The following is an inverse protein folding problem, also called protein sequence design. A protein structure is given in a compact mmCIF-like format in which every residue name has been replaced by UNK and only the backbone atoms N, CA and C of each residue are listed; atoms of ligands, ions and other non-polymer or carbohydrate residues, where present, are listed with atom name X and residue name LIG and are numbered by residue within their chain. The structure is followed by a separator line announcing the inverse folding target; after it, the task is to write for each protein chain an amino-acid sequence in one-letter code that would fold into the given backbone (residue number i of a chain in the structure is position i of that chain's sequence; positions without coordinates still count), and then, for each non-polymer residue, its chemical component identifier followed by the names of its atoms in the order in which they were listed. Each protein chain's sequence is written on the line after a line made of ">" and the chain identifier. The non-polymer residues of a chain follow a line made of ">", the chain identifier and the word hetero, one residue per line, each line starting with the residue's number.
data_IF_348259191154
#
_entry.id   IF_348259191154
#
_cell.length_a   1.000
_cell.length_b   1.000
_cell.length_c   1.000
_cell.angle_alpha   90.00
_cell.angle_beta   90.00
_cell.angle_gamma   90.00
#
_symmetry.space_group_name_H-M   'P 1'
#
loop_
_entity.id
_entity.type
_entity.pdbx_description
1 polymer ?
#
# COMPACT_ATOMS: atom_id res chain seq x y z
N UNK A 1 -22.53 -9.66 5.52
CA UNK A 1 -20.87 -9.68 4.88
C UNK A 1 -20.35 -8.33 5.26
N UNK A 2 -19.36 -7.92 6.18
CA UNK A 2 -18.45 -6.53 6.11
C UNK A 2 -18.01 -6.38 4.55
N UNK A 3 -18.35 -5.23 4.37
CA UNK A 3 -18.00 -4.90 2.83
C UNK A 3 -15.93 -4.28 3.34
N UNK A 4 -15.18 -4.20 2.43
CA UNK A 4 -14.18 -3.69 2.28
C UNK A 4 -13.72 -1.90 2.13
N UNK A 5 -13.35 -1.23 2.93
CA UNK A 5 -13.29 0.03 3.07
C UNK A 5 -11.87 0.62 2.58
N UNK A 6 -12.36 1.23 1.82
CA UNK A 6 -10.90 2.21 1.59
C UNK A 6 -10.37 3.01 2.58
N UNK A 7 -8.92 3.46 2.42
CA UNK A 7 -8.34 4.69 3.31
C UNK A 7 -8.77 5.46 3.42
N UNK A 8 -9.34 6.41 2.35
CA UNK A 8 -10.65 7.72 2.72
C UNK A 8 -11.26 7.63 3.10
N UNK A 9 -12.17 6.48 3.26
CA UNK A 9 -13.49 6.26 3.86
C UNK A 9 -13.00 6.08 5.56
N UNK A 10 -12.08 6.57 6.00
CA UNK A 10 -11.97 6.64 7.57
C UNK A 10 -11.59 7.98 7.93
N UNK A 11 -12.33 8.71 8.72
CA UNK A 11 -12.30 10.73 8.88
C UNK A 11 -11.10 10.85 9.87
N UNK A 12 -11.09 9.83 10.88
CA UNK A 12 -9.60 9.82 11.99
C UNK A 12 -8.07 9.27 11.22
N UNK A 13 -8.13 9.05 10.29
CA UNK A 13 -6.97 8.08 9.57
C UNK A 13 -6.00 8.87 9.85
N UNK A 14 -4.57 8.25 10.14
CA UNK A 14 -4.19 6.84 10.55
C UNK A 14 -5.07 6.84 12.30
N UNK A 15 -5.50 6.90 12.43
CA UNK A 15 -5.76 6.52 14.07
C UNK A 15 -7.05 5.39 14.43
N UNK A 16 -7.80 5.46 13.54
CA UNK A 16 -8.91 4.41 13.60
C UNK A 16 -8.10 3.21 13.26
N UNK A 17 -6.98 3.13 12.24
CA UNK A 17 -6.61 2.15 11.82
C UNK A 17 -5.41 1.59 12.53
N UNK A 18 -5.24 1.71 13.54
CA UNK A 18 -4.22 1.30 14.09
C UNK A 18 -4.66 0.77 15.79
N UNK A 19 -3.91 -0.26 16.29
CA UNK A 19 -4.27 -0.99 17.99
C UNK A 19 -3.03 -0.03 19.01
N UNK A 20 -3.71 -0.23 20.13
CA UNK A 20 -2.88 0.15 21.13
C UNK A 20 -1.08 0.11 20.78
N UNK A 21 -0.77 -0.86 20.29
CA UNK A 21 0.51 -1.08 19.53
C UNK A 21 0.80 -0.50 18.51
N UNK A 22 -0.13 0.39 17.96
CA UNK A 22 0.65 0.85 16.67
C UNK A 22 0.52 -0.38 15.60
N UNK A 23 0.01 -1.39 16.11
CA UNK A 23 -0.27 -2.22 14.51
C UNK A 23 -1.32 -1.88 13.68
N UNK A 24 -1.67 -2.63 12.57
CA UNK A 24 -2.86 -2.32 11.83
C UNK A 24 -4.32 -3.16 12.95
N UNK A 25 -5.20 -2.30 12.66
CA UNK A 25 -6.60 -2.94 13.25
C UNK A 25 -7.34 -3.51 12.34
N UNK A 26 -6.82 -3.57 11.25
CA UNK A 26 -7.98 -4.46 10.55
C UNK A 26 -7.12 -5.52 9.40
N UNK A 27 -8.07 -6.74 9.08
CA UNK A 27 -7.71 -7.27 8.12
C UNK A 27 -7.58 -6.08 6.50
N UNK A 28 -5.95 -6.33 5.88
CA UNK A 28 -5.70 -5.81 4.79
C UNK A 28 -6.03 -6.51 3.26
N UNK A 29 -6.82 -5.86 2.90
CA UNK A 29 -7.46 -6.57 1.24
C UNK A 29 -6.54 -5.73 -0.10
N UNK A 30 -6.35 -7.02 -1.10
CA UNK A 30 -6.17 -5.67 -2.22
C UNK A 30 -7.43 -4.64 -2.11
N UNK A 31 -6.92 -3.39 -3.22
CA UNK A 31 -7.89 -2.65 -3.16
C UNK A 31 -8.94 -2.83 -4.53
N UNK A 32 -8.53 -3.63 -5.26
CA UNK A 32 -9.75 -4.35 -6.36
C UNK A 32 -11.41 -4.60 -5.84
N UNK A 33 -12.38 -3.35 -6.43
CA UNK A 33 -13.15 -4.83 -5.43
C UNK A 33 -13.80 -6.27 -5.91
N UNK A 34 -13.48 -5.94 -6.92
CA UNK A 34 -13.86 -7.47 -7.53
C UNK A 34 -12.40 -8.54 -6.84
N UNK A 35 -11.40 -8.70 -6.99
CA UNK A 35 -10.28 -8.97 -5.92
C UNK A 35 -11.01 -9.29 -3.90
N UNK A 36 -10.04 -10.25 -3.55
CA UNK A 36 -10.80 -10.18 -2.55
C UNK A 36 -9.35 -11.31 -1.84
N UNK A 37 -8.38 -10.83 -2.52
CA UNK A 37 -7.16 -11.40 -2.73
C UNK A 37 -6.53 -10.40 -0.86
N UNK A 38 -6.50 -11.65 0.11
CA UNK A 38 -6.33 -11.25 1.70
C UNK A 38 -4.38 -10.77 1.68
N UNK A 39 -4.20 -9.60 1.76
CA UNK A 39 -2.60 -9.12 1.92
C UNK A 39 -1.81 -9.80 3.17
N UNK A 40 -2.12 -9.07 4.26
CA UNK A 40 -2.36 -8.86 5.40
C UNK A 40 -3.62 -8.99 6.35
N UNK A 41 -3.09 -9.96 7.46
CA UNK A 41 -4.28 -10.04 8.68
C UNK A 41 -3.74 -8.85 9.97
N UNK A 42 -5.06 -8.79 10.31
CA UNK A 42 -4.78 -7.38 11.23
C UNK A 42 -4.00 -8.01 12.57
N UNK A 43 -2.91 -7.17 13.25
CA UNK A 43 -1.91 -6.89 14.26
C UNK A 43 -0.32 -7.61 13.78
N UNK A 44 -0.30 -7.77 12.27
CA UNK A 44 0.92 -7.90 11.69
C UNK A 44 1.61 -6.58 11.34
N UNK A 45 1.05 -5.47 10.59
CA UNK A 45 1.83 -5.04 10.54
C UNK A 45 1.66 -3.55 11.11
N UNK A 46 2.82 -2.91 11.53
CA UNK A 46 3.58 -1.86 12.38
C UNK A 46 3.41 -0.01 11.44
N UNK A 47 2.68 0.37 12.23
CA UNK A 47 2.53 2.35 11.43
C UNK A 47 3.55 2.87 11.27
N UNK A 48 3.85 3.07 10.04
CA UNK A 48 5.48 3.64 9.98
C UNK A 48 4.91 4.82 9.05
N UNK A 49 5.93 5.93 9.19
CA UNK A 49 6.37 6.97 8.11
C UNK A 49 7.05 6.96 7.35
N UNK A 50 7.08 7.03 5.92
CA UNK A 50 8.34 6.68 5.23
C UNK A 50 8.31 7.95 3.87
N UNK A 51 9.28 8.18 3.31
CA UNK A 51 9.24 9.17 1.95
C UNK A 51 8.51 8.86 0.87
N UNK A 52 7.71 8.91 0.61
CA UNK A 52 6.79 8.71 -1.01
C UNK A 52 7.42 8.25 -2.21
N UNK A 53 8.77 9.00 -2.43
CA UNK A 53 9.00 8.57 -3.35
C UNK A 53 9.77 7.39 -3.89
N UNK A 54 10.17 6.66 -3.05
CA UNK A 54 10.61 5.14 -3.37
C UNK A 54 9.16 4.14 -4.03
N UNK A 55 8.31 4.58 -3.88
CA UNK A 55 6.82 4.33 -4.30
C UNK A 55 6.87 5.00 -5.56
N UNK A 56 7.23 4.64 -6.68
CA UNK A 56 7.18 5.92 -7.93
C UNK A 56 5.74 5.32 -8.53
N UNK A 57 4.76 5.90 -8.04
CA UNK A 57 3.38 6.37 -8.75
C UNK A 57 3.98 6.84 -9.95
N UNK A 58 4.59 6.29 -11.12
CA UNK A 58 4.01 7.01 -12.47
C UNK A 58 2.61 7.36 -12.69
N UNK A 59 2.18 8.26 -12.75
CA UNK A 59 1.25 8.80 -13.19
C UNK A 59 0.70 8.38 -14.54
N UNK A 60 2.37 7.83 -14.97
CA UNK A 60 2.10 7.06 -16.48
C UNK A 60 1.92 5.70 -15.91
N UNK A 61 0.35 4.89 -16.75
CA UNK A 61 0.35 3.65 -16.51
C UNK A 61 1.78 2.84 -16.62
N UNK A 62 2.17 2.17 -15.60
CA UNK A 62 3.28 0.90 -15.32
C UNK A 62 2.93 -0.08 -15.61
N UNK A 63 1.87 -0.27 -17.08
CA UNK A 63 1.89 -1.40 -17.53
C UNK A 63 0.69 -1.65 -18.83
N UNK A 64 1.04 -0.95 -19.92
CA UNK A 64 0.01 -1.23 -20.89
C UNK A 64 -0.12 -2.30 -21.48
N UNK A 65 -0.65 -3.52 -20.94
CA UNK A 65 -1.40 -4.06 -21.69
C UNK A 65 -2.60 -4.90 -21.21
N UNK A 66 -3.71 -4.25 -20.21
CA UNK A 66 -5.04 -4.24 -20.47
C UNK A 66 -5.93 -2.95 -20.80
N UNK A 67 -6.98 -3.41 -21.75
CA UNK A 67 -7.57 -3.07 -22.78
C UNK A 67 -8.24 -2.29 -22.20
N UNK A 68 -8.20 -0.78 -22.13
CA UNK A 68 -9.14 0.79 -22.41
C UNK A 68 -10.67 1.15 -21.11
N UNK A 69 -9.65 1.35 -19.85
CA UNK A 69 -10.90 2.44 -19.49
C UNK A 69 -10.31 4.35 -19.43
N UNK A 70 -10.19 4.71 -20.62
CA UNK A 70 -9.87 6.16 -19.86
C UNK A 70 -10.77 7.38 -18.63
N UNK A 71 -9.67 7.53 -17.59
CA UNK A 71 -10.14 8.62 -16.73
C UNK A 71 -9.87 10.26 -17.11
N UNK A 72 -10.54 10.81 -17.08
CA UNK A 72 -10.26 12.73 -17.33
C UNK A 72 -9.36 12.94 -15.92
N UNK A 73 -8.39 13.30 -15.81
CA UNK A 73 -8.00 14.04 -14.56
C UNK A 73 -7.82 15.44 -14.91
N UNK A 74 -9.06 16.03 -13.94
CA UNK A 74 -8.94 17.27 -13.75
C UNK A 74 -7.85 17.90 -13.31
N UNK A 75 -7.32 18.97 -13.88
CA UNK A 75 -5.78 19.56 -13.37
C UNK A 75 -6.34 20.64 -12.29
N UNK A 76 -5.90 20.52 -11.07
CA UNK A 76 -5.30 21.85 -10.16
C UNK A 76 -4.35 22.07 -10.02
N UNK A 77 -3.09 22.67 -10.79
CA UNK A 77 -2.17 23.46 -10.14
C UNK A 77 -2.23 24.37 -9.56
N UNK A 78 -1.24 24.23 -8.05
CA UNK A 78 -0.78 25.12 -7.36
C UNK A 78 0.76 24.87 -7.16
N UNK A 79 1.18 26.00 -7.79
CA UNK A 79 2.58 26.51 -7.90
C UNK A 79 3.35 27.12 -6.87
N UNK A 80 4.12 26.31 -6.13
CA UNK A 80 4.67 26.94 -5.08
C UNK A 80 6.01 25.79 -5.44
N UNK A 81 7.15 26.71 -5.67
CA UNK A 81 9.01 26.36 -5.63
C UNK A 81 9.09 26.09 -3.94
N UNK A 82 9.42 24.96 -3.55
CA UNK A 82 10.18 24.54 -2.56
C UNK A 82 10.78 23.01 -2.77
N UNK A 83 11.92 23.34 -2.29
CA UNK A 83 13.14 21.87 -2.97
C UNK A 83 13.04 21.02 -1.95
N UNK A 84 12.49 19.88 -2.28
CA UNK A 84 12.81 18.53 -1.64
C UNK A 84 12.52 18.93 -0.04
N UNK A 85 10.75 18.37 0.04
CA UNK A 85 10.60 18.28 1.17
C UNK A 85 9.90 16.77 1.10
N UNK A 86 10.61 15.57 0.86
CA UNK A 86 10.15 14.31 0.77
C UNK A 86 8.96 14.13 1.71
N UNK A 87 7.95 14.39 0.87
CA UNK A 87 6.59 14.21 1.59
C UNK A 87 5.96 12.71 1.61
N UNK A 88 5.99 12.57 3.61
CA UNK A 88 6.04 11.28 4.12
C UNK A 88 4.59 11.02 3.72
N UNK A 89 4.44 9.78 4.15
CA UNK A 89 2.98 9.36 3.66
C UNK A 89 3.04 7.85 4.66
N UNK A 90 2.10 7.24 5.37
CA UNK A 90 1.97 5.95 6.39
C UNK A 90 2.07 4.54 5.36
N UNK A 91 2.38 3.32 6.19
CA UNK A 91 3.06 2.17 5.51
C UNK A 91 3.10 1.38 6.66
N UNK A 92 2.52 0.17 6.84
CA UNK A 92 2.57 -0.97 7.07
C UNK A 92 3.50 -1.67 6.54
N UNK A 93 4.39 -1.80 8.04
CA UNK A 93 6.10 -1.75 7.82
C UNK A 93 5.92 -3.76 8.88
N UNK A 94 6.71 -4.99 7.83
CA UNK A 94 6.73 -6.01 8.36
C UNK A 94 8.37 -6.02 8.12
N UNK A 95 8.89 -6.80 8.97
CA UNK A 95 10.88 -7.32 8.88
C UNK A 95 10.36 -9.08 8.44
N UNK A 96 9.25 -9.44 8.54
CA UNK A 96 9.27 -10.87 7.17
C UNK A 96 8.08 -11.29 6.64
N UNK A 97 8.40 -11.52 5.35
CA UNK A 97 8.02 -11.98 4.12
C UNK A 97 7.09 -12.95 4.42
N UNK A 98 7.19 -13.26 5.42
CA UNK A 98 6.16 -15.02 5.63
C UNK A 98 5.19 -14.51 6.71
N UNK A 99 4.78 -13.22 7.01
CA UNK A 99 3.64 -12.45 7.42
C UNK A 99 2.60 -11.56 6.67
N UNK A 100 3.24 -11.87 5.07
CA UNK A 100 1.84 -11.69 4.34
C UNK A 100 1.71 -13.16 3.55
N UNK A 101 -0.06 -13.08 3.31
CA UNK A 101 -0.95 -13.68 3.02
C UNK A 101 -0.81 -13.85 1.61
N UNK A 102 -0.46 -13.31 0.80
CA UNK A 102 -0.62 -13.49 -0.71
C UNK A 102 -0.30 -12.37 -1.42
N UNK A 103 0.76 -12.12 -1.46
CA UNK A 103 1.69 -11.22 -2.42
C UNK A 103 2.15 -11.46 -3.22
N UNK A 104 2.62 -10.61 -4.82
CA UNK A 104 3.57 -10.83 -5.63
C UNK A 104 5.10 -9.49 -5.32
N UNK A 105 5.80 -10.34 -5.93
CA UNK A 105 7.17 -9.37 -6.04
C UNK A 105 7.65 -8.73 -7.30
N UNK A 106 7.92 -7.77 -8.04
CA UNK A 106 8.33 -7.52 -9.62
C UNK A 106 9.49 -7.70 -9.25
N UNK A 107 10.44 -7.41 -10.33
CA UNK A 107 11.77 -8.19 -10.37
C UNK A 107 12.16 -6.57 -10.24
N UNK A 108 13.65 -7.03 -9.25
CA UNK A 108 14.32 -6.03 -8.93
C UNK A 108 14.70 -4.85 -9.64
N UNK A 109 14.22 -3.32 -9.51
CA UNK A 109 14.81 -2.52 -10.47
C UNK A 109 16.59 -2.12 -9.88
N UNK A 110 16.94 -2.60 -10.75
CA UNK A 110 18.93 -2.73 -10.95
C UNK A 110 19.34 -1.40 -10.17
N UNK A 111 18.72 -0.09 -10.53
CA UNK A 111 19.31 1.49 -10.09
C UNK A 111 19.21 1.92 -8.83
N UNK A 112 18.12 1.17 -8.63
CA UNK A 112 17.73 1.83 -6.92
C UNK A 112 17.29 0.63 -6.13
N UNK A 113 17.83 -0.74 -6.27
CA UNK A 113 17.10 -2.57 -5.82
C UNK A 113 15.78 -2.58 -5.05
N UNK A 114 14.54 -1.40 -5.73
CA UNK A 114 13.61 -1.85 -5.25
C UNK A 114 12.84 -2.81 -6.04
N UNK A 115 11.65 -3.73 -5.10
CA UNK A 115 11.14 -4.74 -5.38
C UNK A 115 9.81 -4.05 -4.91
N UNK A 116 8.97 -3.90 -6.43
CA UNK A 116 7.39 -3.78 -5.73
C UNK A 116 6.40 -4.64 -5.63
N UNK A 117 6.17 -4.62 -4.53
CA UNK A 117 4.49 -5.50 -3.87
C UNK A 117 3.44 -5.44 -4.77
N UNK A 118 2.99 -6.38 -5.48
CA UNK A 118 1.60 -6.11 -6.31
C UNK A 118 0.67 -7.57 -5.53
N UNK A 119 -1.07 -7.15 -5.54
CA UNK A 119 -1.74 -8.57 -5.40
C UNK A 119 -1.45 -9.74 -6.41
N UNK A 120 -1.30 -10.57 -5.36
CA UNK A 120 -0.61 -12.06 -6.05
C UNK A 120 -1.68 -12.74 -6.96
N UNK A 121 -3.43 -12.42 -7.04
CA UNK A 121 -4.09 -12.76 -7.74
C UNK A 121 -4.35 -12.12 -9.10
N UNK A 122 -4.27 -10.55 -9.09
CA UNK A 122 -4.87 -9.41 -9.98
C UNK A 122 -4.35 -8.81 -10.36
N UNK A 123 -2.95 -8.98 -9.92
CA UNK A 123 -1.81 -7.95 -10.13
C UNK A 123 -1.21 -7.09 -9.91
N UNK A 124 -2.89 -6.23 -9.55
CA UNK A 124 -2.44 -5.09 -8.98
C UNK A 124 -1.51 -4.04 -8.21
N UNK A 125 -1.09 -3.10 -8.65
CA UNK A 125 -0.04 -2.90 -7.58
C UNK A 125 0.76 -1.74 -8.53
N UNK A 126 1.82 -0.73 -8.13
CA UNK A 126 2.42 -1.02 -6.75
C UNK A 126 1.30 -0.77 -5.45
N UNK A 127 1.46 -2.23 -4.75
CA UNK A 127 0.66 -1.83 -2.87
C UNK A 127 1.91 -0.73 -2.11
N UNK A 128 3.13 -1.51 -2.46
CA UNK A 128 4.14 -1.10 -1.51
C UNK A 128 5.43 -1.55 -1.94
N UNK A 129 6.20 -1.78 -1.63
CA UNK A 129 8.14 -1.99 -1.57
C UNK A 129 8.70 -2.27 -0.59
N UNK A 130 9.76 -3.32 -1.25
CA UNK A 130 10.91 -3.70 -0.43
C UNK A 130 11.96 -3.18 -1.16
N UNK A 131 13.19 -2.47 -0.28
CA UNK A 131 14.41 -1.62 -0.65
C UNK A 131 15.40 -2.87 -0.08
N UNK A 132 15.88 -3.55 -1.14
CA UNK A 132 16.73 -4.53 -1.33
C UNK A 132 18.63 -4.20 -1.06
N UNK A 133 18.25 -3.14 -1.13
CA UNK A 133 19.58 -2.27 -0.21
C UNK A 133 20.06 -1.62 1.16
N UNK A 134 18.58 -1.12 1.50
CA UNK A 134 18.45 -1.29 2.59
C UNK A 134 19.18 -1.84 3.65
N UNK A 135 19.80 -1.43 4.69
CA UNK A 135 20.59 -2.18 5.87
C UNK A 135 19.70 -2.97 7.02
N UNK A 136 18.48 -2.38 7.47
CA UNK A 136 17.34 -3.39 7.50
C UNK A 136 16.51 -3.31 7.05
N UNK A 137 15.94 -5.27 7.06
CA UNK A 137 15.31 -6.08 5.62
C UNK A 137 13.35 -5.39 6.64
N UNK A 138 13.35 -4.33 5.72
CA UNK A 138 11.26 -4.18 5.52
C UNK A 138 10.53 -4.00 4.31
N UNK A 139 9.95 -4.60 4.69
CA UNK A 139 8.44 -4.18 3.80
C UNK A 139 7.34 -3.72 4.11
N UNK A 140 7.36 -2.57 2.73
CA UNK A 140 6.45 -1.39 3.41
C UNK A 140 5.13 -1.57 2.66
N UNK A 141 3.94 -1.31 2.92
CA UNK A 141 2.62 -1.50 2.18
C UNK A 141 2.03 -0.36 2.59
N UNK A 142 1.58 0.82 1.64
CA UNK A 142 1.29 1.73 1.70
C UNK A 142 0.00 1.77 2.08
N UNK A 143 -0.37 2.48 2.98
CA UNK A 143 -2.05 2.77 3.91
C UNK A 143 -2.93 3.07 3.07
N UNK A 144 -2.87 3.69 1.76
CA UNK A 144 -3.86 4.37 0.71
C UNK A 144 -4.03 3.44 -0.36
N UNK A 145 -3.13 2.30 -0.73
CA UNK A 145 -3.06 1.64 -1.98
C UNK A 145 -3.60 0.18 -1.29
N UNK A 146 -4.49 -0.43 0.20
CA UNK A 146 -5.58 -0.94 0.11
C UNK A 146 -6.32 -0.66 0.56
N UNK A 147 -7.31 -2.07 1.03
CA UNK A 147 -8.93 -1.93 0.99
C UNK A 147 -8.37 -2.28 2.72
N UNK A 148 -9.53 -2.26 3.99
CA UNK A 148 -9.41 -2.65 4.84
C UNK A 148 -11.07 -3.41 5.51
N UNK A 149 -10.71 -4.35 6.30
CA UNK A 149 -11.77 -5.29 6.32
C UNK A 149 -11.83 -5.41 8.14
N UNK A 150 -13.13 -5.06 8.56
CA UNK A 150 -13.31 -5.60 10.06
C UNK A 150 -13.56 -7.09 10.43
N UNK A 151 -12.11 -7.43 11.61
CA UNK A 151 -12.07 -8.97 11.72
C UNK A 151 -13.34 -8.75 12.55
N UNK A 152 -14.72 -9.55 11.97
CA UNK A 152 -15.72 -10.04 12.41
C UNK A 152 -14.93 -10.77 14.04
N UNK A 153 -15.57 -10.05 15.31
CA UNK A 153 -15.02 -11.33 16.21
C UNK A 153 -16.07 -11.75 16.91
N UNK A 154 -15.90 -13.18 16.12
CA UNK A 154 -17.01 -14.10 16.84
C UNK A 154 -16.83 -14.38 18.16
N UNK A 155 -18.14 -14.00 18.79
CA UNK A 155 -18.64 -13.85 20.26
C UNK A 155 -18.52 -15.57 20.18
#
# INVERSE_FOLDING_TARGET
>A
MAENKAYESFSDSPKQLITSENQNSFDIYCPELSCKCLILRAKHGILVERPKEKLKISDEPAYTDLKGFAIKNDTKNDASNDASSSQLQGFWQLTDMMAFENIGFSKTIIETGIKYICCADCNAGPLGYHDTTANEKEYLIAVNRVSYKEVAISS
#
